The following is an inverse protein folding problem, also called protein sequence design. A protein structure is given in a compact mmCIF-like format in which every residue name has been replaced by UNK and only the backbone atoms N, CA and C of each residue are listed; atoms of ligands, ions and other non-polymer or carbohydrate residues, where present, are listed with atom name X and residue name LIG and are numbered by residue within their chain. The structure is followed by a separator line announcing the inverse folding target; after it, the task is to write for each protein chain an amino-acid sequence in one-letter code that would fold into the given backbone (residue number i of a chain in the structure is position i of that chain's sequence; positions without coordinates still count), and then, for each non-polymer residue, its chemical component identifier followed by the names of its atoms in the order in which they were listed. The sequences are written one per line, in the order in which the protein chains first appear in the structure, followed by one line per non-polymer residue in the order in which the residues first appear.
data_IF_762048274908
#
_entry.id   IF_762048274908
#
_cell.length_a   1.000
_cell.length_b   1.000
_cell.length_c   1.000
_cell.angle_alpha   90.00
_cell.angle_beta   90.00
_cell.angle_gamma   90.00
#
_symmetry.space_group_name_H-M   'P 1'
#
loop_
_entity.id
_entity.type
_entity.pdbx_description
1 polymer ?
#
# COMPACT_ATOMS: atom_id res chain seq x y z
N UNK A 1 -8.23 -8.00 -49.52
CA UNK A 1 -8.89 -6.73 -49.11
C UNK A 1 -9.49 -6.29 -49.84
N UNK A 2 -9.28 -5.36 -51.52
CA UNK A 2 -10.32 -4.83 -52.35
C UNK A 2 -10.81 -5.62 -53.06
N UNK A 3 -11.45 -7.00 -52.46
CA UNK A 3 -12.39 -8.20 -53.05
C UNK A 3 -13.31 -8.52 -52.25
N UNK A 4 -13.28 -8.11 -50.80
CA UNK A 4 -14.27 -8.05 -50.80
C UNK A 4 -15.76 -7.15 -50.58
N UNK A 5 -16.88 -7.83 -50.11
CA UNK A 5 -18.05 -7.37 -50.81
C UNK A 5 -18.87 -7.08 -49.33
N UNK A 6 -19.86 -6.59 -49.45
CA UNK A 6 -21.31 -6.80 -48.39
C UNK A 6 -22.26 -7.38 -48.44
N UNK A 7 -22.15 -8.10 -49.42
CA UNK A 7 -23.09 -9.23 -49.63
C UNK A 7 -22.99 -10.36 -49.11
N UNK A 8 -23.67 -10.14 -47.89
CA UNK A 8 -24.27 -11.12 -46.35
C UNK A 8 -24.88 -10.32 -45.67
N UNK A 9 -26.40 -11.15 -45.17
CA UNK A 9 -27.18 -10.66 -44.40
C UNK A 9 -27.36 -9.79 -43.06
N UNK A 10 -25.73 -9.18 -42.82
CA UNK A 10 -25.04 -7.94 -42.01
C UNK A 10 -24.99 -7.45 -42.72
N UNK A 11 -24.45 -7.21 -44.30
CA UNK A 11 -24.04 -6.10 -44.97
C UNK A 11 -22.96 -5.72 -44.86
N UNK A 12 -22.37 -6.43 -43.72
CA UNK A 12 -20.72 -6.00 -43.61
C UNK A 12 -19.36 -6.97 -43.95
N UNK A 13 -17.87 -6.27 -44.43
CA UNK A 13 -17.17 -6.92 -45.13
C UNK A 13 -16.63 -8.11 -43.66
N UNK A 14 -16.25 -9.20 -43.67
CA UNK A 14 -16.26 -10.33 -43.60
C UNK A 14 -14.72 -10.62 -43.54
N UNK A 15 -14.04 -10.53 -43.33
CA UNK A 15 -12.50 -10.82 -43.30
C UNK A 15 -12.07 -12.53 -43.40
N UNK A 16 -13.15 -13.22 -43.29
CA UNK A 16 -13.25 -14.91 -43.11
C UNK A 16 -13.59 -15.11 -44.57
N UNK A 17 -13.73 -14.21 -45.57
CA UNK A 17 -14.44 -14.38 -46.85
C UNK A 17 -13.06 -14.61 -48.06
N UNK A 18 -12.11 -13.84 -47.33
CA UNK A 18 -10.17 -13.94 -47.38
C UNK A 18 -9.74 -15.33 -48.04
N UNK A 19 -10.78 -16.18 -47.31
CA UNK A 19 -10.14 -18.02 -47.81
C UNK A 19 -10.64 -18.07 -48.75
N UNK A 20 -12.00 -17.66 -49.39
CA UNK A 20 -12.67 -18.16 -50.44
C UNK A 20 -12.26 -17.32 -51.96
N UNK A 21 -11.74 -15.84 -51.35
CA UNK A 21 -11.16 -15.39 -52.49
C UNK A 21 -9.71 -16.05 -52.60
N UNK A 22 -8.64 -16.43 -51.88
CA UNK A 22 -7.73 -17.03 -51.76
C UNK A 22 -7.25 -18.35 -53.15
N UNK A 23 -8.75 -18.88 -52.26
CA UNK A 23 -9.04 -20.39 -53.02
C UNK A 23 -9.47 -19.91 -54.51
N UNK A 24 -10.27 -19.24 -55.50
CA UNK A 24 -10.60 -18.83 -56.34
C UNK A 24 -9.90 -18.59 -57.40
N UNK A 25 -8.33 -17.80 -56.71
CA UNK A 25 -7.63 -17.49 -57.14
C UNK A 25 -6.55 -18.54 -57.35
N UNK A 26 -6.38 -19.82 -56.50
CA UNK A 26 -5.91 -20.89 -56.80
C UNK A 26 -4.32 -20.38 -55.95
N UNK A 27 -4.45 -19.64 -54.63
CA UNK A 27 -3.52 -19.38 -53.74
C UNK A 27 -3.72 -20.42 -52.29
N UNK A 28 -2.37 -20.60 -52.54
CA UNK A 28 -2.50 -21.42 -51.07
C UNK A 28 -2.72 -21.27 -49.81
N UNK A 29 -4.02 -22.02 -49.17
CA UNK A 29 -4.75 -21.46 -47.81
C UNK A 29 -4.03 -22.65 -47.02
N UNK A 30 -3.71 -22.56 -45.72
CA UNK A 30 -3.07 -23.47 -44.83
C UNK A 30 -4.54 -23.18 -43.33
N UNK A 31 -4.46 -24.15 -42.59
CA UNK A 31 -4.76 -24.46 -41.83
C UNK A 31 -3.56 -24.49 -40.06
N UNK A 32 -3.80 -23.35 -39.36
CA UNK A 32 -3.07 -23.70 -38.15
C UNK A 32 -4.23 -23.94 -37.05
N UNK A 33 -3.88 -25.19 -36.48
CA UNK A 33 -4.48 -25.41 -35.13
C UNK A 33 -3.99 -24.64 -33.89
N UNK A 34 -4.36 -24.02 -33.25
CA UNK A 34 -4.65 -22.99 -32.03
C UNK A 34 -4.59 -24.17 -30.55
N UNK A 35 -3.34 -24.62 -30.17
CA UNK A 35 -3.28 -25.52 -29.00
C UNK A 35 -4.45 -25.01 -27.79
N UNK A 36 -4.39 -23.67 -27.78
CA UNK A 36 -5.16 -22.63 -26.73
C UNK A 36 -6.57 -22.20 -27.54
N UNK A 37 -7.77 -22.65 -26.99
CA UNK A 37 -9.10 -22.26 -27.47
C UNK A 37 -9.04 -20.94 -27.35
N UNK A 38 -8.47 -20.19 -25.81
CA UNK A 38 -9.25 -19.47 -25.13
C UNK A 38 -8.27 -18.22 -25.82
N UNK A 39 -7.27 -18.44 -26.80
CA UNK A 39 -6.54 -17.26 -27.16
C UNK A 39 -7.53 -16.34 -28.50
N UNK A 40 -8.50 -17.44 -28.49
CA UNK A 40 -9.42 -16.92 -30.31
C UNK A 40 -10.18 -16.39 -29.42
N UNK A 41 -10.85 -16.16 -27.92
CA UNK A 41 -12.01 -15.34 -27.92
C UNK A 41 -12.28 -13.82 -27.73
N UNK A 42 -13.06 -13.51 -28.86
CA UNK A 42 -13.75 -12.31 -29.35
C UNK A 42 -13.93 -12.01 -27.93
N UNK A 43 -13.85 -10.30 -27.42
CA UNK A 43 -14.15 -9.50 -26.69
C UNK A 43 -15.36 -8.50 -27.16
N UNK A 44 -16.98 -9.01 -27.63
CA UNK A 44 -17.82 -7.79 -27.86
C UNK A 44 -18.23 -7.01 -26.98
N UNK A 45 -18.87 -7.64 -25.61
CA UNK A 45 -19.45 -7.12 -24.22
C UNK A 45 -18.72 -7.49 -23.29
N UNK A 46 -19.40 -7.10 -22.17
CA UNK A 46 -18.56 -6.78 -21.24
C UNK A 46 -18.92 -7.93 -19.92
N UNK A 47 -19.56 -9.30 -20.69
CA UNK A 47 -19.54 -10.15 -20.17
C UNK A 47 -18.36 -11.15 -20.75
N UNK A 48 -18.24 -11.37 -22.05
CA UNK A 48 -16.83 -11.48 -23.04
C UNK A 48 -15.61 -10.96 -22.24
N UNK A 49 -15.85 -9.81 -21.74
CA UNK A 49 -14.47 -9.00 -21.29
C UNK A 49 -14.39 -9.69 -19.94
N UNK A 50 -15.22 -9.85 -19.14
CA UNK A 50 -15.22 -10.72 -17.77
C UNK A 50 -14.51 -12.19 -17.47
N UNK A 51 -15.08 -12.69 -18.75
CA UNK A 51 -14.54 -14.35 -19.34
C UNK A 51 -12.87 -14.08 -19.28
N UNK A 52 -12.92 -13.21 -20.03
CA UNK A 52 -11.63 -13.43 -20.87
C UNK A 52 -10.38 -12.21 -19.87
N UNK A 53 -11.05 -11.61 -19.07
CA UNK A 53 -9.90 -11.29 -17.35
C UNK A 53 -9.95 -12.51 -16.40
N UNK A 54 -10.90 -13.61 -16.52
CA UNK A 54 -10.77 -14.03 -15.24
C UNK A 54 -9.21 -15.48 -16.26
N UNK A 55 -9.33 -15.62 -17.52
CA UNK A 55 -8.69 -17.01 -18.16
C UNK A 55 -7.31 -15.90 -17.78
N UNK A 56 -7.06 -14.76 -18.09
CA UNK A 56 -5.89 -13.86 -18.19
C UNK A 56 -5.22 -14.28 -16.79
N UNK A 57 -6.41 -13.79 -15.52
CA UNK A 57 -5.93 -13.95 -14.37
C UNK A 57 -5.39 -15.02 -13.83
N UNK A 58 -6.20 -16.32 -14.13
CA UNK A 58 -6.09 -18.18 -13.83
C UNK A 58 -4.20 -17.87 -14.54
N UNK A 59 -4.42 -17.71 -15.69
CA UNK A 59 -2.64 -17.44 -16.44
C UNK A 59 -1.63 -16.74 -15.54
N UNK A 60 -1.78 -15.57 -15.44
CA UNK A 60 -0.73 -14.77 -14.32
C UNK A 60 -0.37 -15.38 -12.94
N UNK A 61 -1.71 -15.93 -12.15
CA UNK A 61 -1.75 -16.67 -11.43
C UNK A 61 -0.97 -17.70 -11.33
N UNK A 62 -0.93 -19.12 -12.37
CA UNK A 62 -0.40 -20.12 -12.31
C UNK A 62 1.19 -20.18 -12.82
N UNK A 63 1.69 -18.59 -13.60
CA UNK A 63 2.84 -18.76 -13.39
C UNK A 63 3.56 -18.24 -12.53
N UNK A 64 2.63 -17.34 -11.73
CA UNK A 64 3.76 -17.01 -10.24
C UNK A 64 3.67 -18.57 -9.14
N UNK A 65 2.75 -19.05 -9.20
CA UNK A 65 2.82 -20.38 -8.95
C UNK A 65 3.45 -21.53 -8.87
N UNK A 66 4.16 -21.37 -10.33
CA UNK A 66 5.50 -22.13 -11.01
C UNK A 66 6.46 -21.59 -10.68
N UNK A 67 6.66 -20.56 -10.43
CA UNK A 67 7.67 -19.52 -10.14
C UNK A 67 8.01 -19.69 -8.59
N UNK A 68 7.07 -20.50 -8.02
CA UNK A 68 7.72 -20.58 -6.29
C UNK A 68 6.66 -19.88 -5.32
N UNK A 69 5.83 -19.30 -5.60
CA UNK A 69 5.03 -18.08 -5.43
C UNK A 69 3.65 -19.40 -4.46
N UNK A 70 3.88 -18.69 -3.04
CA UNK A 70 2.15 -19.92 -2.89
C UNK A 70 1.33 -18.86 -2.57
N UNK A 71 -0.11 -19.13 -3.29
CA UNK A 71 -1.34 -18.26 -3.43
C UNK A 71 -2.36 -19.07 -2.91
N UNK A 72 -2.36 -18.77 -1.82
CA UNK A 72 -3.63 -19.74 -0.61
C UNK A 72 -5.01 -19.92 -1.35
N UNK A 73 -5.78 -19.16 -2.23
CA UNK A 73 -6.81 -18.92 -2.89
C UNK A 73 -6.40 -17.71 -4.30
N UNK A 74 -6.10 -18.81 -5.50
CA UNK A 74 -5.64 -18.20 -6.61
C UNK A 74 -6.74 -17.69 -7.46
N UNK A 75 -7.93 -18.10 -7.49
CA UNK A 75 -9.27 -17.49 -7.78
C UNK A 75 -9.87 -16.07 -7.05
N UNK A 76 -9.25 -15.85 -5.88
CA UNK A 76 -10.01 -14.62 -5.06
C UNK A 76 -7.99 -13.51 -4.83
N UNK A 77 -7.81 -14.05 -5.67
CA UNK A 77 -6.16 -12.65 -5.75
C UNK A 77 -5.81 -12.70 -7.17
N UNK A 78 -6.16 -11.16 -7.12
CA UNK A 78 -5.97 -10.06 -8.38
C UNK A 78 -3.89 -9.73 -8.53
N UNK A 79 -3.78 -10.22 -9.47
CA UNK A 79 -2.34 -9.46 -9.93
C UNK A 79 -2.27 -9.29 -10.92
N UNK A 80 -1.59 -8.02 -11.69
CA UNK A 80 -1.29 -7.67 -12.68
C UNK A 80 -0.08 -8.01 -13.49
N UNK A 81 -0.57 -8.00 -14.50
CA UNK A 81 1.09 -9.02 -15.50
C UNK A 81 2.57 -8.27 -15.56
N UNK A 82 2.08 -6.97 -14.79
CA UNK A 82 3.73 -6.13 -14.43
C UNK A 82 3.96 -6.29 -13.25
N UNK A 83 3.53 -7.19 -12.66
CA UNK A 83 3.75 -7.67 -11.04
C UNK A 83 4.97 -8.68 -10.77
N UNK A 84 6.08 -8.16 -10.15
CA UNK A 84 7.55 -9.23 -10.43
C UNK A 84 6.90 -9.70 -8.65
N UNK A 85 6.86 -10.80 -8.51
CA UNK A 85 6.84 -11.64 -7.51
C UNK A 85 8.04 -12.44 -7.28
N UNK A 86 9.13 -12.75 -6.35
CA UNK A 86 9.88 -14.28 -5.96
C UNK A 86 9.54 -14.80 -5.60
N UNK A 87 10.49 -16.19 -5.47
CA UNK A 87 10.19 -17.51 -5.05
C UNK A 87 9.83 -17.50 -3.37
N UNK A 88 9.34 -18.40 -3.05
CA UNK A 88 9.11 -18.25 -1.31
C UNK A 88 7.91 -17.43 -0.82
N UNK A 89 7.38 -16.41 -1.34
CA UNK A 89 6.33 -15.35 -0.87
C UNK A 89 5.33 -16.20 -0.61
N UNK A 90 4.31 -15.74 0.26
CA UNK A 90 3.14 -16.63 0.58
C UNK A 90 1.97 -15.20 0.17
N UNK A 91 0.81 -15.22 -0.23
CA UNK A 91 -0.13 -14.47 -0.94
C UNK A 91 -1.06 -15.41 -0.65
N UNK A 92 -2.27 -14.25 1.05
CA UNK A 92 -3.35 -14.92 1.32
C UNK A 92 -4.48 -14.89 0.51
N UNK A 93 -5.57 -14.85 0.53
CA UNK A 93 -6.64 -14.73 -0.38
C UNK A 93 -7.00 -13.28 -0.41
N UNK A 94 -8.02 -12.72 -1.48
CA UNK A 94 -8.31 -11.33 -1.43
C UNK A 94 -7.54 -10.07 -1.53
N UNK A 95 -6.17 -10.22 -1.89
CA UNK A 95 -5.11 -9.64 -2.20
C UNK A 95 -4.71 -9.08 -3.75
N UNK A 96 -4.70 -7.93 -3.58
CA UNK A 96 -4.94 -6.82 -5.20
C UNK A 96 -3.12 -6.50 -4.89
N UNK A 97 -2.89 -6.81 -5.94
CA UNK A 97 -1.32 -6.16 -6.86
C UNK A 97 -1.11 -5.78 -7.82
N UNK A 98 -0.48 -4.32 -8.13
CA UNK A 98 -1.03 -3.99 -9.72
C UNK A 98 0.46 -2.93 -9.98
N UNK A 99 0.35 -2.52 -10.81
CA UNK A 99 1.60 -1.76 -11.21
C UNK A 99 2.71 -2.26 -11.40
N UNK A 100 3.80 -1.78 -11.44
CA UNK A 100 5.08 -1.69 -11.13
C UNK A 100 5.90 -2.61 -10.02
N UNK A 101 4.26 -3.05 -8.80
CA UNK A 101 4.89 -3.95 -7.86
C UNK A 101 6.11 -4.95 -8.08
N UNK A 102 6.96 -5.07 -7.18
CA UNK A 102 7.91 -5.97 -6.78
C UNK A 102 8.05 -6.50 -5.17
N UNK A 103 8.09 -8.01 -4.83
CA UNK A 103 8.15 -8.33 -3.80
C UNK A 103 9.32 -9.20 -3.91
N UNK A 104 9.84 -9.13 -2.85
CA UNK A 104 11.65 -9.96 -2.36
C UNK A 104 11.12 -11.22 -1.72
N UNK A 105 11.54 -11.64 -1.70
CA UNK A 105 11.60 -13.71 -0.90
C UNK A 105 11.14 -13.61 0.23
N UNK A 106 10.52 -14.54 0.37
CA UNK A 106 10.01 -14.95 2.15
C UNK A 106 8.99 -13.70 3.02
N UNK A 107 8.55 -12.84 1.81
CA UNK A 107 7.57 -12.49 2.12
C UNK A 107 5.91 -12.40 2.46
N UNK A 108 5.35 -12.21 3.15
CA UNK A 108 3.81 -12.17 3.60
C UNK A 108 2.64 -11.22 3.45
N UNK A 109 2.10 -11.61 2.13
CA UNK A 109 0.96 -10.51 2.36
C UNK A 109 -0.72 -11.15 2.44
N UNK A 110 -0.43 -10.66 3.60
CA UNK A 110 -1.89 -10.93 4.10
C UNK A 110 -3.20 -10.69 3.14
N UNK A 111 -4.70 -11.22 3.75
CA UNK A 111 -6.12 -11.02 3.28
C UNK A 111 -6.24 -9.49 2.76
N UNK A 112 -6.84 -8.79 2.08
CA UNK A 112 -7.47 -7.88 1.96
C UNK A 112 -6.33 -6.54 1.36
N UNK A 113 -5.27 -7.20 1.56
CA UNK A 113 -4.38 -6.07 1.50
C UNK A 113 -4.23 -5.59 -0.11
N UNK A 114 -3.58 -4.06 -0.37
CA UNK A 114 -3.58 -3.45 -1.48
C UNK A 114 -2.37 -2.91 -1.96
N UNK A 115 -1.56 -3.31 -2.82
CA UNK A 115 -0.08 -2.81 -3.12
C UNK A 115 -0.30 -2.42 -4.93
N UNK A 116 0.58 -0.97 -5.11
CA UNK A 116 0.33 -0.30 -6.17
C UNK A 116 1.58 -0.03 -6.28
N UNK A 117 2.73 0.03 -7.53
CA UNK A 117 3.82 0.85 -7.72
C UNK A 117 4.42 0.20 -7.06
N UNK A 118 4.83 -0.18 -6.05
CA UNK A 118 6.20 -0.19 -4.86
C UNK A 118 6.83 -1.19 -4.89
N UNK A 119 7.96 -1.45 -4.29
CA UNK A 119 8.61 -2.72 -3.79
C UNK A 119 8.77 -2.76 -2.41
N UNK A 120 8.41 -4.04 -2.23
CA UNK A 120 8.89 -4.80 -1.38
C UNK A 120 10.31 -5.24 -1.20
N UNK A 121 11.13 -5.29 -0.21
CA UNK A 121 12.37 -6.24 0.12
C UNK A 121 12.18 -7.69 0.37
N UNK A 122 13.15 -8.30 0.96
CA UNK A 122 12.65 -9.41 1.84
C UNK A 122 12.66 -9.57 2.58
N UNK A 123 11.38 -10.59 3.37
CA UNK A 123 10.82 -11.09 4.54
C UNK A 123 9.81 -9.80 4.93
N UNK A 124 9.09 -9.03 4.24
CA UNK A 124 8.37 -8.17 4.32
C UNK A 124 6.86 -9.09 4.81
N UNK A 125 6.68 -8.06 5.50
CA UNK A 125 4.88 -8.59 6.36
C UNK A 125 4.30 -7.87 6.00
N UNK A 126 3.14 -7.70 5.13
CA UNK A 126 1.74 -6.72 5.13
C UNK A 126 0.73 -7.09 4.96
N UNK A 127 -0.02 -7.09 6.36
CA UNK A 127 -1.34 -7.10 6.50
C UNK A 127 -2.34 -6.15 6.76
N UNK A 128 -3.57 -6.69 6.00
CA UNK A 128 -4.40 -6.11 6.24
C UNK A 128 -4.42 -4.17 5.34
N UNK A 129 -3.47 -3.73 4.63
CA UNK A 129 -3.33 -2.67 4.49
C UNK A 129 -3.32 -2.55 3.32
N UNK A 130 -2.76 -0.95 2.52
CA UNK A 130 -2.53 -0.05 1.94
C UNK A 130 -1.54 0.37 1.48
N UNK A 131 -0.53 0.15 0.68
CA UNK A 131 0.60 0.16 -0.01
C UNK A 131 1.12 0.73 -1.37
N UNK A 132 1.48 2.09 -1.63
CA UNK A 132 1.05 2.68 -2.87
C UNK A 132 2.24 3.57 -2.69
N UNK A 133 3.06 3.22 -4.78
CA UNK A 133 4.11 4.46 -4.66
C UNK A 133 5.70 4.49 -3.59
N UNK A 134 5.62 3.01 -2.94
CA UNK A 134 6.69 3.47 -1.90
C UNK A 134 7.70 2.11 -1.92
N UNK A 135 8.50 2.80 -0.92
CA UNK A 135 9.70 1.83 -1.11
C UNK A 135 10.02 0.92 0.43
N UNK A 136 9.59 -0.34 0.59
CA UNK A 136 9.94 -0.93 1.83
C UNK A 136 11.16 -2.14 1.76
N UNK A 137 12.31 -1.53 2.61
CA UNK A 137 13.15 -2.29 2.43
C UNK A 137 12.73 -3.97 3.46
N UNK A 138 14.29 -4.63 3.98
CA UNK A 138 14.02 -6.01 4.00
C UNK A 138 13.42 -5.94 5.81
N UNK A 139 12.64 -6.52 5.82
CA UNK A 139 12.00 -7.48 7.05
C UNK A 139 10.78 -6.16 7.82
N UNK A 140 10.75 -5.47 7.08
CA UNK A 140 9.42 -4.21 7.41
C UNK A 140 8.36 -4.72 7.48
N UNK A 141 7.77 -4.50 8.97
CA UNK A 141 6.11 -4.69 8.95
C UNK A 141 5.49 -3.68 8.80
N UNK A 142 3.62 -4.51 8.01
CA UNK A 142 3.20 -2.89 8.03
C UNK A 142 1.64 -3.77 8.47
N UNK A 143 0.77 -3.01 9.13
CA UNK A 143 -0.55 -2.83 9.15
C UNK A 143 -1.27 -3.82 10.68
N UNK A 144 -1.64 -4.36 11.24
CA UNK A 144 -2.82 -4.36 10.07
C UNK A 144 -3.11 -2.28 10.07
N UNK A 145 -4.47 -2.33 9.10
CA UNK A 145 -4.86 -1.05 8.74
C UNK A 145 -4.22 0.01 8.32
N UNK A 146 -2.99 -0.35 8.05
CA UNK A 146 -2.00 1.06 7.46
C UNK A 146 -2.07 1.44 6.44
N UNK A 147 -1.57 2.38 6.02
CA UNK A 147 -1.73 3.53 4.68
C UNK A 147 -0.43 3.95 4.43
N UNK A 148 0.59 3.12 3.75
CA UNK A 148 1.99 3.88 2.89
C UNK A 148 1.33 4.32 1.99
N UNK A 149 1.51 5.95 1.80
CA UNK A 149 1.43 6.57 0.78
C UNK A 149 2.43 6.90 -0.24
N UNK A 150 2.49 7.32 -1.59
CA UNK A 150 2.95 7.89 -2.59
C UNK A 150 4.84 8.35 -1.50
N UNK A 151 5.74 8.18 -1.99
CA UNK A 151 6.95 8.84 -1.66
C UNK A 151 7.20 8.77 -0.51
N UNK A 152 6.94 7.46 0.07
CA UNK A 152 7.31 6.74 1.38
C UNK A 152 8.63 5.94 0.99
N UNK A 153 9.57 6.04 1.81
CA UNK A 153 10.68 5.29 2.19
C UNK A 153 10.72 4.75 3.63
N UNK A 154 10.60 3.49 3.64
CA UNK A 154 10.96 2.54 5.41
C UNK A 154 12.07 1.90 4.95
N UNK A 155 13.02 2.06 5.73
CA UNK A 155 14.21 1.46 5.90
C UNK A 155 13.83 -0.18 6.52
N UNK A 156 15.05 -0.77 6.88
CA UNK A 156 15.12 -2.39 7.00
C UNK A 156 14.64 -2.25 8.49
N UNK A 157 13.74 -3.26 8.64
CA UNK A 157 12.96 -3.67 10.18
C UNK A 157 12.05 -2.43 10.63
N UNK A 158 12.06 -1.60 9.46
CA UNK A 158 10.60 -0.45 10.33
C UNK A 158 9.35 -1.29 10.70
N UNK A 159 8.71 -1.12 11.82
CA UNK A 159 7.71 -1.58 12.15
C UNK A 159 6.67 -0.39 11.82
N UNK A 160 5.47 -0.61 11.37
CA UNK A 160 4.11 0.40 11.25
C UNK A 160 3.18 -0.65 11.58
N UNK A 161 2.10 -0.09 12.63
CA UNK A 161 1.21 -0.97 12.97
C UNK A 161 -0.25 -0.77 12.43
N UNK A 162 -1.14 -0.41 13.64
CA UNK A 162 -2.21 -0.39 13.41
C UNK A 162 -3.04 0.73 13.16
N UNK A 163 -4.01 1.89 12.02
CA UNK A 163 -4.19 2.86 11.45
C UNK A 163 -3.11 3.80 11.60
N UNK A 164 -1.94 3.71 11.27
CA UNK A 164 -0.67 4.41 10.39
C UNK A 164 -0.71 4.93 9.18
N UNK A 165 -1.07 5.78 8.96
CA UNK A 165 -0.51 6.59 8.29
C UNK A 165 0.68 7.31 7.83
N UNK A 166 1.21 7.16 6.59
CA UNK A 166 2.83 7.65 6.35
C UNK A 166 2.93 7.79 5.33
N UNK A 167 3.14 9.20 4.31
CA UNK A 167 3.05 9.96 3.46
C UNK A 167 4.31 10.77 3.24
N UNK A 168 5.08 10.78 2.26
CA UNK A 168 5.92 11.37 1.62
C UNK A 168 7.34 11.48 2.54
N UNK A 169 7.68 10.25 3.96
CA UNK A 169 8.61 10.43 4.74
C UNK A 169 9.53 9.63 4.34
N UNK A 170 10.35 9.25 5.15
CA UNK A 170 11.70 8.18 5.18
C UNK A 170 11.67 8.07 6.59
N UNK A 171 11.56 6.70 6.48
CA UNK A 171 11.48 5.95 8.15
C UNK A 171 13.23 5.12 8.57
N UNK A 172 14.12 5.81 9.44
CA UNK A 172 15.28 4.66 9.48
C UNK A 172 14.99 3.55 9.78
N UNK A 173 16.38 2.98 9.62
CA UNK A 173 16.08 1.64 10.16
C UNK A 173 15.72 1.03 11.70
N UNK A 174 14.79 0.10 11.98
CA UNK A 174 14.31 -0.46 13.18
C UNK A 174 13.61 0.98 13.77
N UNK A 175 13.08 1.80 13.14
CA UNK A 175 11.92 2.66 14.11
C UNK A 175 10.61 2.18 14.23
N UNK A 176 10.01 2.48 15.12
CA UNK A 176 8.53 1.45 15.12
C UNK A 176 7.24 2.85 15.29
N UNK A 177 6.39 2.63 14.69
CA UNK A 177 5.16 3.45 14.92
C UNK A 177 3.94 2.56 15.00
N UNK A 178 3.50 1.88 15.63
CA UNK A 178 2.73 1.52 16.43
C UNK A 178 1.07 1.30 16.23
N UNK A 179 0.50 2.97 16.55
CA UNK A 179 -0.54 2.91 16.49
C UNK A 179 -1.18 4.41 16.67
N UNK A 180 -2.00 4.61 15.47
CA UNK A 180 -3.07 5.87 15.58
C UNK A 180 -2.08 6.75 15.14
N UNK A 181 -1.09 6.76 13.80
CA UNK A 181 -0.46 7.99 13.90
C UNK A 181 -0.21 8.31 12.36
N UNK A 182 -0.11 10.01 12.42
CA UNK A 182 -0.12 10.71 11.12
C UNK A 182 1.34 10.89 11.11
N UNK A 183 2.14 10.45 10.01
CA UNK A 183 3.29 10.84 9.58
C UNK A 183 3.81 11.14 7.89
N UNK A 184 3.23 12.87 7.88
CA UNK A 184 3.56 13.45 6.74
C UNK A 184 4.68 14.53 6.66
N UNK A 185 5.77 14.50 5.68
CA UNK A 185 6.71 15.03 5.46
C UNK A 185 7.82 15.25 6.10
N UNK A 186 7.85 13.79 6.61
CA UNK A 186 8.78 13.68 7.92
C UNK A 186 10.03 12.83 7.53
N UNK A 187 11.18 13.74 7.96
CA UNK A 187 12.65 12.62 7.79
C UNK A 187 12.95 12.37 9.52
N UNK A 188 12.67 10.88 9.17
CA UNK A 188 12.82 9.79 11.07
C UNK A 188 13.97 9.13 10.97
N UNK A 189 14.65 9.25 11.41
CA UNK A 189 16.44 8.04 11.88
C UNK A 189 15.94 7.02 11.83
N UNK A 190 16.63 6.01 12.75
CA UNK A 190 16.66 5.15 13.05
C UNK A 190 16.93 4.65 14.82
N UNK A 191 15.77 3.65 14.99
CA UNK A 191 15.74 3.08 16.20
C UNK A 191 14.64 4.20 16.87
N UNK A 192 13.99 5.09 16.20
CA UNK A 192 13.04 5.82 16.99
C UNK A 192 11.97 5.32 17.11
N UNK A 193 11.11 5.58 18.44
CA UNK A 193 9.67 5.16 18.44
C UNK A 193 8.57 6.18 18.55
N UNK A 194 7.40 6.27 17.63
CA UNK A 194 6.86 7.24 18.14
C UNK A 194 5.39 6.66 18.65
N UNK A 195 5.10 7.27 19.76
CA UNK A 195 4.35 6.82 21.09
C UNK A 195 2.84 7.14 19.54
N UNK A 196 1.84 6.80 20.27
CA UNK A 196 0.54 6.40 20.05
C UNK A 196 -0.06 7.46 19.58
N UNK A 197 -1.04 7.70 18.60
CA UNK A 197 -1.91 9.53 18.23
C UNK A 197 -0.99 10.69 18.35
N UNK A 198 0.58 10.36 17.74
CA UNK A 198 1.05 11.03 17.32
C UNK A 198 0.95 11.28 15.86
N UNK A 199 1.37 13.11 15.81
CA UNK A 199 0.69 13.62 14.50
C UNK A 199 2.11 14.71 14.07
N UNK A 200 2.45 14.66 12.71
CA UNK A 200 3.52 15.84 12.30
C UNK A 200 2.35 17.03 11.56
N UNK A 201 2.37 17.71 11.74
CA UNK A 201 1.73 18.91 11.58
C UNK A 201 2.51 19.56 10.45
N UNK A 202 2.53 18.80 8.94
CA UNK A 202 2.97 19.53 7.89
C UNK A 202 2.86 20.28 6.93
N UNK A 203 1.15 20.94 7.32
CA UNK A 203 0.56 21.46 6.12
C UNK A 203 0.01 23.34 7.58
N UNK A 204 0.00 24.47 6.50
CA UNK A 204 -0.12 25.74 7.00
C UNK A 204 -1.12 26.44 6.27
N UNK A 205 -2.04 25.32 5.68
CA UNK A 205 -2.92 26.15 4.52
C UNK A 205 -2.13 26.28 3.55
N UNK A 206 -1.43 26.24 2.98
CA UNK A 206 -0.77 27.24 1.82
C UNK A 206 0.43 26.14 0.84
N UNK A 207 1.07 25.84 2.69
CA UNK A 207 2.64 25.13 2.34
C UNK A 207 2.64 23.76 3.18
N UNK A 208 3.80 22.74 2.71
CA UNK A 208 3.78 21.56 3.32
C UNK A 208 5.12 22.42 4.31
N UNK A 209 5.59 21.73 5.05
CA UNK A 209 7.30 21.72 5.81
C UNK A 209 7.41 20.46 6.63
N UNK A 210 8.73 19.98 6.51
CA UNK A 210 9.52 19.27 7.10
C UNK A 210 8.89 18.98 8.33
N UNK A 211 8.68 17.94 9.28
CA UNK A 211 9.51 17.25 10.27
C UNK A 211 11.21 16.48 10.25
N UNK A 212 11.84 16.95 11.44
CA UNK A 212 12.81 15.76 11.31
C UNK A 212 13.08 15.77 12.77
N UNK A 213 13.46 14.21 12.83
CA UNK A 213 13.24 13.68 13.99
C UNK A 213 14.91 12.43 13.94
N UNK A 214 15.68 13.08 15.09
CA UNK A 214 16.99 12.40 14.94
C UNK A 214 16.76 10.67 15.62
N UNK A 215 18.13 10.12 15.74
CA UNK A 215 18.44 8.66 15.88
C UNK A 215 17.81 8.52 17.06
N UNK A 216 17.24 7.83 17.35
CA UNK A 216 17.06 6.86 19.12
C UNK A 216 16.04 7.69 19.66
N UNK A 217 15.62 8.56 18.83
CA UNK A 217 14.38 10.05 19.38
C UNK A 217 12.95 9.03 20.25
N UNK A 218 12.49 9.84 21.01
CA UNK A 218 11.53 9.13 21.81
C UNK A 218 10.04 9.89 21.69
N UNK A 219 9.14 9.73 20.86
CA UNK A 219 8.09 10.63 20.79
C UNK A 219 7.09 10.39 21.67
N UNK A 220 6.70 10.51 22.34
CA UNK A 220 5.64 10.39 23.64
C UNK A 220 4.21 10.32 22.90
N UNK A 221 3.61 9.73 23.62
CA UNK A 221 2.21 9.02 22.60
C UNK A 221 1.23 10.65 22.88
N UNK A 222 0.46 11.03 21.73
CA UNK A 222 -0.49 12.12 21.39
C UNK A 222 0.42 13.61 21.63
N UNK A 223 1.90 13.23 21.03
CA UNK A 223 2.60 14.87 20.74
C UNK A 223 2.33 14.95 19.29
N UNK A 224 2.03 16.98 19.23
CA UNK A 224 1.98 17.01 17.94
C UNK A 224 3.36 18.04 18.02
N UNK A 225 3.71 17.54 16.80
CA UNK A 225 4.70 18.31 16.26
C UNK A 225 4.66 18.83 14.95
N UNK A 226 4.61 20.38 15.13
CA UNK A 226 4.13 21.58 14.14
C UNK A 226 5.17 21.55 13.60
N UNK A 227 5.43 21.58 12.49
CA UNK A 227 6.77 21.95 11.53
C UNK A 227 6.92 23.00 10.54
N UNK A 228 7.67 23.89 10.65
CA UNK A 228 9.28 23.21 10.63
C UNK A 228 9.28 22.68 12.15
N UNK A 229 9.76 21.71 12.05
CA UNK A 229 10.41 21.48 13.63
C UNK A 229 11.52 20.22 13.69
N UNK A 230 12.44 19.98 14.48
CA UNK A 230 13.49 19.31 14.53
C UNK A 230 13.42 18.99 16.21
N UNK A 231 13.33 17.03 16.38
CA UNK A 231 13.74 16.40 17.26
C UNK A 231 14.85 16.08 17.06
N UNK A 232 16.00 16.42 18.27
CA UNK A 232 17.31 15.98 17.60
C UNK A 232 17.89 14.10 18.31
N UNK A 233 18.86 13.74 18.16
CA UNK A 233 19.06 12.68 18.31
C UNK A 233 18.99 12.40 20.01
N UNK A 234 18.33 11.32 20.61
CA UNK A 234 18.42 10.90 22.08
C UNK A 234 16.86 11.62 22.71
N UNK A 235 16.46 12.37 21.63
CA UNK A 235 15.29 13.68 22.89
C UNK A 235 14.32 12.72 22.57
N UNK A 236 13.46 13.44 23.66
CA UNK A 236 12.12 12.84 24.31
C UNK A 236 11.31 14.08 24.08
N UNK A 237 10.06 13.91 23.89
CA UNK A 237 9.01 14.68 23.57
C UNK A 237 8.04 13.62 25.18
N UNK A 238 7.15 14.48 25.80
CA UNK A 238 6.35 14.44 27.09
C UNK A 238 4.89 13.76 26.00
N UNK A 239 4.35 12.74 26.36
CA UNK A 239 3.33 12.72 26.36
C UNK A 239 1.91 13.45 26.32
N UNK A 240 1.33 14.36 24.96
CA UNK A 240 0.47 15.09 25.42
C UNK A 240 0.91 16.34 24.65
N UNK A 241 2.19 16.17 25.01
CA UNK A 241 2.80 17.58 24.12
C UNK A 241 2.80 18.08 22.57
N UNK A 242 2.71 19.48 22.72
CA UNK A 242 2.66 20.37 21.33
C UNK A 242 3.95 20.61 21.07
N UNK A 243 4.90 20.27 20.21
CA UNK A 243 5.75 20.87 19.86
C UNK A 243 5.97 21.60 18.90
N UNK A 244 6.46 22.85 18.78
CA UNK A 244 6.68 24.30 17.76
C UNK A 244 7.94 24.94 17.98
N UNK A 245 8.59 24.51 18.67
CA UNK A 245 10.10 24.48 18.41
C UNK A 245 11.29 23.54 18.77
N UNK A 246 12.20 23.50 18.11
CA UNK A 246 13.45 22.41 17.99
C UNK A 246 13.84 22.38 19.49
N UNK A 247 14.36 20.55 19.45
CA UNK A 247 14.21 20.19 20.71
C UNK A 247 15.91 19.68 20.37
N UNK A 248 16.89 19.97 21.36
CA UNK A 248 17.76 19.66 21.22
C UNK A 248 18.38 18.37 21.24
N UNK A 249 19.35 17.45 21.02
CA UNK A 249 19.69 15.95 21.29
C UNK A 249 19.93 15.87 22.81
N UNK A 250 19.81 14.60 23.01
CA UNK A 250 19.71 14.62 24.68
C UNK A 250 18.74 15.27 25.78
N UNK A 251 17.57 16.01 24.82
CA UNK A 251 16.92 17.07 25.91
C UNK A 251 15.28 16.17 25.86
N UNK A 252 14.58 16.49 27.13
CA UNK A 252 13.21 16.09 27.01
C UNK A 252 12.27 17.57 27.13
N UNK A 253 11.48 17.71 26.23
CA UNK A 253 10.53 18.70 25.58
C UNK A 253 9.47 18.60 26.25
N UNK A 254 8.95 19.41 26.76
CA UNK A 254 7.04 19.28 27.77
C UNK A 254 6.48 20.54 27.53
N UNK A 255 5.77 20.20 26.45
CA UNK A 255 4.63 20.90 25.06
C UNK A 255 3.16 20.86 25.94
N UNK A 256 2.91 20.76 27.27
CA UNK A 256 1.75 20.84 27.81
C UNK A 256 1.63 21.31 29.57
N UNK A 257 0.58 21.68 29.47
CA UNK A 257 0.18 22.18 30.78
C UNK A 257 0.23 21.49 32.25
N UNK A 258 0.48 22.13 32.78
CA UNK A 258 0.57 21.25 34.48
C UNK A 258 -0.74 20.67 34.84
N UNK A 259 -0.88 19.60 35.29
CA UNK A 259 -1.61 18.88 35.66
C UNK A 259 -2.58 19.94 37.30
N UNK A 260 -3.82 19.90 37.22
CA UNK A 260 -4.40 20.36 38.20
C UNK A 260 -6.03 19.57 38.91
N UNK A 261 -5.67 18.84 39.95
CA UNK A 261 -6.54 18.10 40.61
C UNK A 261 -7.28 19.17 41.82
N UNK A 262 -8.53 19.20 41.41
CA UNK A 262 -9.34 20.10 42.39
C UNK A 262 -10.42 18.59 43.12
N UNK A 263 -9.66 17.89 44.56
CA UNK A 263 -10.17 17.22 45.17
C UNK A 263 -11.99 17.47 45.87
N UNK A 264 -12.79 16.37 45.53
CA UNK A 264 -13.78 16.81 46.03
C UNK A 264 -15.00 17.67 44.72
N UNK A 265 -14.38 17.96 43.67
CA UNK A 265 -15.06 19.21 42.68
C UNK A 265 -16.01 18.38 42.06
N UNK A 266 -15.87 16.76 41.20
CA UNK A 266 -16.55 16.22 40.81
C UNK A 266 -17.65 15.82 41.54
N UNK A 267 -18.08 15.73 42.84
CA UNK A 267 -19.90 15.90 43.27
C UNK A 267 -20.27 17.28 43.34
N UNK A 268 -19.83 18.32 42.78
CA UNK A 268 -21.12 19.60 42.21
C UNK A 268 -21.04 19.19 40.83
N UNK A 269 -20.91 18.04 40.19
CA UNK A 269 -21.13 17.65 38.30
C UNK A 269 -22.38 16.75 38.74
N UNK A 270 -23.51 17.22 37.50
CA UNK A 270 -24.64 17.29 37.47
C UNK A 270 -24.60 15.12 36.81
N UNK A 271 -23.73 14.71 36.75
CA UNK A 271 -23.83 13.51 36.10
C UNK A 271 -23.29 12.83 38.07
N UNK A 272 -23.14 13.38 39.07
CA UNK A 272 -22.74 12.74 39.87
C UNK A 272 -23.67 11.96 40.53
N UNK A 273 -23.43 10.77 41.42
CA UNK A 273 -24.38 9.96 41.97
C UNK A 273 -25.53 10.84 43.34
N UNK A 274 -24.36 11.18 43.77
CA UNK A 274 -24.82 12.43 44.97
C UNK A 274 -25.61 13.60 44.93
N UNK A 275 -25.91 14.12 43.13
CA UNK A 275 -26.46 15.12 43.16
C UNK A 275 -28.02 14.35 42.97
N UNK A 276 -28.92 15.19 43.42
CA UNK A 276 -30.18 14.92 43.19
C UNK A 276 -30.92 15.52 41.47
N UNK A 277 -31.52 14.41 41.05
CA UNK A 277 -32.30 14.00 39.87
C UNK A 277 -33.33 15.24 39.56
#
# INVERSE_FOLDING_TARGET
LKHLTTDNAQGEYYLTDVISIFKASQEKVGAYLLKDFDESLGVNDRLALAQAEVIMQERINKQHMLNGVTLQNPAATYIESSVEIAPDVLIEANVTLKGQTRIGSRSVITNGSYILDSRLGEGVVVSQSVIEGSVLADGVTVGPYAHIRPDSQLDECVHIGNFVEVKGSHLGANTKAGHLTYLGNAEIGSEVNIGAGSITVNYDGQRKYQTVIGDHAFIGSHSTLIAPVEVGENALTAAGSTIAQSVPADSVAIGRSRQVVKEGYAKRLPHHPDQPQ
#
